data_IF_469014976856
#
_entry.id   IF_469014976856
#
_cell.length_a   1.000
_cell.length_b   1.000
_cell.length_c   1.000
_cell.angle_alpha   90.00
_cell.angle_beta   90.00
_cell.angle_gamma   90.00
#
_symmetry.space_group_name_H-M   'P 1'
#
loop_
_entity.id
_entity.type
_entity.pdbx_description
1 polymer ?
#
# COMPACT_ATOMS: atom_id res chain seq x y z
N UNK A 1 -14.46 4.57 4.60
CA UNK A 1 -14.77 5.53 3.38
C UNK A 1 -15.10 3.89 2.15
N UNK A 2 -16.19 3.80 1.44
CA UNK A 2 -15.90 2.84 0.58
C UNK A 2 -15.38 2.56 -0.37
N UNK A 3 -14.27 1.73 -0.88
CA UNK A 3 -13.58 1.76 -1.88
C UNK A 3 -14.38 1.60 -3.38
N UNK A 4 -14.01 2.19 -4.00
CA UNK A 4 -14.80 1.78 -5.49
C UNK A 4 -14.30 0.52 -6.46
N UNK A 5 -15.39 -0.02 -7.04
CA UNK A 5 -15.34 -1.18 -7.98
C UNK A 5 -13.73 -1.00 -8.22
N UNK A 6 -13.81 0.22 -9.06
CA UNK A 6 -12.61 0.16 -10.33
C UNK A 6 -11.49 0.09 -9.34
N UNK A 7 -11.33 0.61 -8.28
CA UNK A 7 -9.97 0.77 -7.08
C UNK A 7 -9.43 -0.66 -7.10
N UNK A 8 -10.49 -1.41 -6.37
CA UNK A 8 -10.51 -2.95 -6.00
C UNK A 8 -10.35 -3.65 -7.13
N UNK A 9 -10.67 -3.58 -8.47
CA UNK A 9 -10.22 -4.28 -9.77
C UNK A 9 -9.00 -4.20 -10.24
N UNK A 10 -8.10 -2.60 -9.73
CA UNK A 10 -7.08 -2.50 -9.84
C UNK A 10 -5.84 -2.68 -8.71
N UNK A 11 -6.56 -2.75 -7.80
CA UNK A 11 -5.58 -3.73 -6.65
C UNK A 11 -5.49 -4.79 -6.58
N UNK A 12 -6.19 -5.47 -7.02
CA UNK A 12 -6.51 -7.17 -7.05
C UNK A 12 -5.92 -7.30 -8.85
N UNK A 13 -5.46 -6.63 -9.73
CA UNK A 13 -4.85 -7.07 -10.42
C UNK A 13 -3.28 -7.60 -10.44
N UNK A 14 -2.34 -8.15 -11.26
CA UNK A 14 -1.41 -8.42 -11.48
C UNK A 14 0.02 -7.76 -11.53
N UNK A 15 -0.18 -6.52 -10.81
CA UNK A 15 1.15 -5.20 -10.68
C UNK A 15 0.92 -5.24 -9.21
N UNK A 16 2.05 -4.28 -9.09
CA UNK A 16 2.72 -3.96 -8.02
C UNK A 16 2.42 -2.53 -7.53
N UNK A 17 2.46 -2.40 -6.38
CA UNK A 17 2.34 -0.75 -5.58
C UNK A 17 3.46 -0.06 -5.44
N UNK A 18 3.44 1.49 -5.75
CA UNK A 18 4.42 2.21 -5.03
C UNK A 18 3.90 2.59 -3.61
N UNK A 19 4.49 2.36 -2.57
CA UNK A 19 4.03 2.74 -1.35
C UNK A 19 4.93 4.08 -0.66
N UNK A 20 4.38 4.40 -0.92
CA UNK A 20 5.40 6.16 -0.05
C UNK A 20 5.03 6.55 1.72
N UNK A 21 5.73 6.72 2.43
CA UNK A 21 5.72 7.38 3.69
C UNK A 21 7.07 8.09 4.22
N UNK A 22 6.34 8.91 5.20
CA UNK A 22 6.95 9.83 5.60
C UNK A 22 7.66 9.20 6.93
N UNK A 23 9.42 9.35 7.04
CA UNK A 23 10.03 8.79 8.25
C UNK A 23 9.66 9.98 9.26
N UNK A 24 10.43 9.73 10.26
CA UNK A 24 10.24 10.84 11.57
C UNK A 24 11.13 11.84 11.71
N UNK A 25 12.19 11.73 10.53
CA UNK A 25 12.69 13.20 10.54
C UNK A 25 12.66 14.12 9.16
N UNK A 26 11.06 13.52 8.48
CA UNK A 26 10.52 13.96 7.30
C UNK A 26 11.20 13.60 5.92
N UNK A 27 11.88 12.53 5.99
CA UNK A 27 12.67 12.25 4.61
C UNK A 27 11.38 11.13 3.81
N UNK A 28 10.83 11.61 2.52
CA UNK A 28 9.99 10.76 1.77
C UNK A 28 10.92 9.08 1.66
N UNK A 29 10.22 8.25 1.75
CA UNK A 29 10.30 6.85 1.26
C UNK A 29 9.31 6.42 0.55
N UNK A 30 9.78 5.78 -0.38
CA UNK A 30 9.14 4.70 -1.10
C UNK A 30 9.53 3.44 -1.61
N UNK A 31 8.96 2.28 -1.63
CA UNK A 31 8.89 1.04 -2.10
C UNK A 31 8.10 0.22 -2.79
N UNK A 32 8.72 -0.94 -3.71
CA UNK A 32 7.55 -1.04 -4.21
C UNK A 32 7.04 -2.33 -3.28
N UNK A 33 5.89 -3.01 -3.47
CA UNK A 33 5.15 -3.84 -2.92
C UNK A 33 4.11 -4.69 -3.52
N UNK A 34 3.53 -5.47 -2.67
CA UNK A 34 2.97 -6.29 -3.15
C UNK A 34 1.65 -5.45 -2.36
N UNK A 35 0.54 -5.51 -3.12
CA UNK A 35 -0.58 -5.28 -2.65
C UNK A 35 -2.16 -6.04 -2.47
N UNK A 36 -2.86 -5.57 -1.65
CA UNK A 36 -4.22 -6.24 -1.17
C UNK A 36 -5.09 -5.61 -0.75
N UNK A 37 -6.33 -6.12 -0.69
CA UNK A 37 -7.36 -5.36 -0.31
C UNK A 37 -8.27 -6.03 0.83
N UNK A 38 -8.95 -5.56 1.76
CA UNK A 38 -10.26 -6.60 2.16
C UNK A 38 -10.61 -5.22 2.91
N UNK A 39 -12.21 -6.06 3.12
CA UNK A 39 -13.65 -5.52 2.54
C UNK A 39 -12.89 -3.68 2.26
N UNK A 40 -12.74 -2.52 3.45
CA UNK A 40 -12.56 -1.35 2.59
C UNK A 40 -11.20 -1.13 3.10
N UNK A 41 -10.51 -1.65 3.88
CA UNK A 41 -8.46 -1.54 3.62
C UNK A 41 -8.14 -2.45 2.74
N UNK A 42 -7.03 -1.20 2.53
CA UNK A 42 -5.75 -1.98 1.51
C UNK A 42 -4.94 -2.34 2.82
N UNK A 43 -4.43 -3.28 2.07
CA UNK A 43 -3.78 -4.57 2.76
C UNK A 43 -1.79 -3.94 2.31
N UNK A 44 -1.45 -3.96 2.93
CA UNK A 44 0.68 -3.80 2.10
C UNK A 44 1.14 -4.66 3.47
N UNK A 45 1.34 -5.70 2.38
CA UNK A 45 2.66 -6.86 2.92
C UNK A 45 3.59 -6.14 2.88
N UNK A 46 4.49 -6.45 4.43
CA UNK A 46 6.00 -5.93 4.55
C UNK A 46 6.52 -6.89 6.23
N UNK A 47 7.50 -6.67 5.83
CA UNK A 47 8.26 -6.90 7.55
C UNK A 47 8.16 -6.19 8.55
N UNK A 48 8.45 -6.06 9.77
CA UNK A 48 8.07 -5.27 10.94
C UNK A 48 9.29 -4.75 11.11
N UNK A 49 9.34 -3.31 11.17
CA UNK A 49 10.42 -2.11 11.26
C UNK A 49 10.72 -1.72 10.01
N UNK A 50 10.31 -1.88 8.78
CA UNK A 50 10.61 -1.44 7.69
C UNK A 50 10.10 -0.07 7.40
N UNK A 51 8.99 0.53 8.74
CA UNK A 51 9.20 2.08 8.75
C UNK A 51 9.39 2.21 10.07
N UNK A 52 10.60 3.32 9.73
CA UNK A 52 11.82 3.93 10.77
C UNK A 52 11.57 5.00 11.35
#
# INVERSE_FOLDING_TARGET
MKLRKHVIELIEAKNFACFATIGKDNHPHVTITWIDHENDLILINTAENRIN
#
